data_IF_438557472994
#
_entry.id   IF_438557472994
#
_cell.length_a   1.000
_cell.length_b   1.000
_cell.length_c   1.000
_cell.angle_alpha   90.00
_cell.angle_beta   90.00
_cell.angle_gamma   90.00
#
_symmetry.space_group_name_H-M   'P 1'
#
loop_
_entity.id
_entity.type
_entity.pdbx_description
1 polymer ?
#
# COMPACT_ATOMS: atom_id res chain seq x y z
N UNK A 1 44.88 -18.45 -29.10
CA UNK A 1 43.75 -19.13 -28.27
C UNK A 1 43.65 -17.90 -27.12
N UNK A 2 44.80 -17.24 -26.75
CA UNK A 2 44.33 -16.30 -25.62
C UNK A 2 43.60 -15.20 -25.71
N UNK A 3 43.29 -14.86 -26.75
CA UNK A 3 42.32 -13.70 -27.64
C UNK A 3 40.77 -14.55 -27.14
N UNK A 4 40.13 -15.51 -27.60
CA UNK A 4 39.25 -16.22 -27.62
C UNK A 4 38.76 -16.36 -26.05
N UNK A 5 39.80 -16.64 -25.27
CA UNK A 5 39.54 -16.84 -23.32
C UNK A 5 38.99 -15.47 -22.88
N UNK A 6 39.79 -14.20 -23.75
CA UNK A 6 39.51 -13.09 -23.09
C UNK A 6 38.16 -12.16 -23.43
N UNK A 7 37.98 -13.12 -24.59
CA UNK A 7 36.11 -12.43 -25.34
C UNK A 7 35.28 -12.70 -24.72
N UNK A 8 35.76 -14.53 -24.27
CA UNK A 8 34.91 -15.62 -23.46
C UNK A 8 34.78 -14.83 -21.93
N UNK A 9 35.53 -13.91 -21.41
CA UNK A 9 35.56 -13.30 -20.03
C UNK A 9 35.03 -12.41 -19.79
N UNK A 10 35.18 -10.95 -20.95
CA UNK A 10 34.34 -9.93 -21.50
C UNK A 10 33.08 -10.18 -21.29
N UNK A 11 32.40 -11.28 -22.12
CA UNK A 11 30.62 -11.59 -22.21
C UNK A 11 30.45 -11.98 -20.94
N UNK A 12 31.20 -12.78 -20.05
CA UNK A 12 30.39 -13.14 -18.65
C UNK A 12 30.57 -12.06 -18.08
N UNK A 13 31.70 -11.33 -17.63
CA UNK A 13 31.71 -10.15 -17.00
C UNK A 13 30.40 -9.02 -17.74
N UNK A 14 30.28 -8.81 -18.89
CA UNK A 14 29.14 -8.46 -19.93
C UNK A 14 27.61 -8.93 -19.02
N UNK A 15 27.48 -9.93 -19.32
CA UNK A 15 26.08 -10.67 -18.49
C UNK A 15 26.18 -10.71 -17.42
N UNK A 16 27.00 -10.95 -16.56
CA UNK A 16 26.92 -10.31 -14.60
C UNK A 16 26.29 -9.29 -14.79
N UNK A 17 27.02 -7.92 -15.52
CA UNK A 17 26.55 -6.54 -14.63
C UNK A 17 25.22 -6.70 -15.17
N UNK A 18 25.50 -7.56 -16.31
CA UNK A 18 23.24 -6.92 -17.07
C UNK A 18 22.37 -7.71 -16.13
N UNK A 19 22.88 -9.05 -15.15
CA UNK A 19 22.06 -9.47 -14.11
C UNK A 19 21.81 -8.56 -12.81
N UNK A 20 22.92 -7.41 -12.65
CA UNK A 20 23.06 -6.89 -11.36
C UNK A 20 22.15 -5.65 -11.59
N UNK A 21 22.50 -5.07 -12.59
CA UNK A 21 21.02 -4.05 -13.32
C UNK A 21 19.87 -4.14 -12.78
N UNK A 22 19.09 -5.56 -13.45
CA UNK A 22 17.76 -5.77 -12.70
C UNK A 22 17.41 -6.22 -11.54
N UNK A 23 18.75 -6.29 -10.81
CA UNK A 23 18.17 -6.96 -9.46
C UNK A 23 17.40 -6.45 -8.30
N UNK A 24 17.45 -4.92 -8.40
CA UNK A 24 17.05 -4.08 -7.15
C UNK A 24 15.99 -3.33 -7.42
N UNK A 25 15.14 -3.75 -7.99
CA UNK A 25 13.29 -3.31 -8.47
C UNK A 25 12.69 -3.81 -6.79
N UNK A 26 12.53 -2.44 -6.17
CA UNK A 26 11.73 -2.80 -4.87
C UNK A 26 10.15 -2.90 -5.75
N UNK A 27 9.55 -4.10 -5.51
CA UNK A 27 7.83 -3.99 -6.31
C UNK A 27 7.22 -3.51 -5.21
N UNK A 28 6.89 -2.03 -5.45
CA UNK A 28 5.51 -1.59 -4.81
C UNK A 28 4.88 -1.94 -5.89
N UNK A 29 4.30 -2.71 -5.58
CA UNK A 29 2.89 -3.66 -5.75
C UNK A 29 1.48 -2.56 -6.28
N UNK A 30 1.42 -2.66 -7.30
CA UNK A 30 0.50 -1.25 -7.35
C UNK A 30 -1.11 -1.99 -7.18
N UNK A 31 -1.91 -0.90 -6.81
CA UNK A 31 -3.23 -1.50 -6.46
C UNK A 31 -3.52 -2.05 -7.63
N UNK A 32 -4.59 -3.03 -7.70
CA UNK A 32 -5.41 -4.05 -8.73
C UNK A 32 -7.13 -3.79 -9.02
N UNK A 33 -7.47 -3.53 -9.85
CA UNK A 33 -8.85 -4.07 -10.17
C UNK A 33 -9.73 -5.06 -9.31
N UNK A 34 -11.14 -4.82 -9.24
CA UNK A 34 -11.41 -6.56 -9.11
C UNK A 34 -11.35 -7.34 -10.32
N UNK A 35 -11.01 -6.92 -11.40
CA UNK A 35 -11.44 -7.74 -12.45
C UNK A 35 -10.20 -8.62 -12.59
N UNK A 36 -8.99 -7.95 -12.16
CA UNK A 36 -7.49 -8.70 -12.29
C UNK A 36 -7.42 -9.57 -11.12
N UNK A 37 -8.83 -9.63 -10.06
CA UNK A 37 -8.48 -10.75 -8.94
C UNK A 37 -9.61 -11.39 -8.96
N UNK A 38 -10.80 -11.52 -9.59
CA UNK A 38 -11.86 -12.54 -9.75
C UNK A 38 -12.63 -12.27 -11.19
N UNK A 39 -13.54 -13.02 -11.93
CA UNK A 39 -14.58 -13.16 -12.30
C UNK A 39 -15.83 -12.68 -12.44
N UNK A 40 -16.06 -13.09 -11.13
CA UNK A 40 -17.45 -13.10 -10.46
C UNK A 40 -18.09 -11.18 -10.94
N UNK A 41 -19.13 -11.98 -11.34
CA UNK A 41 -19.68 -10.58 -11.67
C UNK A 41 -20.23 -9.72 -10.39
N UNK A 42 -20.13 -10.31 -9.32
CA UNK A 42 -20.58 -9.25 -8.74
C UNK A 42 -19.74 -9.08 -7.17
N UNK A 43 -18.71 -9.50 -7.71
CA UNK A 43 -17.60 -9.66 -6.78
C UNK A 43 -17.59 -8.20 -5.98
N UNK A 44 -17.19 -6.92 -6.96
CA UNK A 44 -17.11 -5.76 -6.40
C UNK A 44 -18.37 -5.37 -5.77
N UNK A 45 -19.74 -5.27 -5.76
CA UNK A 45 -21.40 -5.31 -5.09
C UNK A 45 -21.31 -5.34 -4.14
N UNK A 46 -20.82 -7.04 -4.17
CA UNK A 46 -20.78 -7.59 -2.80
C UNK A 46 -19.85 -7.05 -1.89
N UNK A 47 -18.81 -6.98 -1.95
CA UNK A 47 -17.49 -6.25 -1.24
C UNK A 47 -18.10 -4.52 -0.90
N UNK A 48 -18.59 -3.83 -1.93
CA UNK A 48 -19.21 -2.46 -1.20
C UNK A 48 -20.15 -2.65 0.07
N UNK A 49 -21.24 -3.14 -0.19
CA UNK A 49 -22.51 -3.49 0.87
C UNK A 49 -21.73 -4.27 1.75
N UNK A 50 -21.26 -5.13 1.49
CA UNK A 50 -20.24 -5.65 2.84
C UNK A 50 -19.57 -4.43 3.58
N UNK A 51 -18.95 -3.68 3.17
CA UNK A 51 -18.58 -2.52 3.67
C UNK A 51 -19.33 -1.63 4.37
N UNK A 52 -20.57 -1.31 3.85
CA UNK A 52 -21.97 -0.47 3.91
C UNK A 52 -22.77 -1.28 4.94
N UNK A 53 -22.23 -2.53 5.29
CA UNK A 53 -23.03 -3.50 6.36
C UNK A 53 -23.04 -3.09 7.93
N UNK A 54 -24.50 -3.48 8.33
CA UNK A 54 -24.92 -2.76 9.65
C UNK A 54 -23.80 -4.36 10.55
N UNK A 55 -23.40 -5.57 9.95
CA UNK A 55 -22.65 -6.29 10.86
C UNK A 55 -21.45 -6.07 10.54
N UNK A 56 -21.16 -5.34 11.77
CA UNK A 56 -19.32 -5.29 11.85
C UNK A 56 -18.20 -6.54 12.15
N UNK A 57 -18.59 -8.02 11.53
CA UNK A 57 -18.08 -8.73 11.05
C UNK A 57 -17.55 -9.11 9.53
N UNK A 58 -18.68 -8.51 8.94
CA UNK A 58 -19.13 -8.57 7.36
C UNK A 58 -18.27 -7.40 7.40
N UNK A 59 -18.88 -6.54 7.42
CA UNK A 59 -18.11 -4.91 7.12
C UNK A 59 -16.23 -5.03 7.64
N UNK A 60 -15.87 -5.45 8.48
CA UNK A 60 -14.70 -5.35 8.65
C UNK A 60 -13.86 -6.50 7.89
N UNK A 61 -14.68 -7.99 7.54
CA UNK A 61 -13.80 -8.67 6.58
C UNK A 61 -13.61 -7.83 4.96
N UNK A 62 -15.12 -7.49 4.70
CA UNK A 62 -14.81 -6.66 3.46
C UNK A 62 -13.82 -5.57 3.39
N UNK A 63 -13.62 -4.81 4.44
CA UNK A 63 -12.33 -4.05 4.48
C UNK A 63 -11.18 -4.45 4.40
N UNK A 64 -10.82 -5.80 4.81
CA UNK A 64 -10.12 -6.58 5.16
C UNK A 64 -9.78 -6.84 3.86
N UNK A 65 -10.33 -7.45 2.88
CA UNK A 65 -10.43 -8.01 1.08
C UNK A 65 -9.96 -6.71 0.79
N UNK A 66 -10.59 -5.70 0.91
CA UNK A 66 -10.13 -4.63 -0.31
C UNK A 66 -8.34 -4.08 0.11
N UNK A 67 -8.30 -4.00 1.21
CA UNK A 67 -6.56 -3.45 1.18
C UNK A 67 -6.00 -4.96 1.31
N UNK A 68 -6.26 -6.29 1.64
CA UNK A 68 -5.50 -7.46 1.27
C UNK A 68 -5.31 -7.35 -0.31
N UNK A 69 -6.11 -7.37 -0.76
CA UNK A 69 -6.48 -7.33 -2.86
C UNK A 69 -5.87 -6.00 -3.44
N UNK A 70 -5.41 -4.94 -2.40
CA UNK A 70 -5.39 -3.74 -3.11
C UNK A 70 -6.37 -3.07 -4.02
N UNK A 71 -7.77 -3.54 -3.82
CA UNK A 71 -8.97 -3.01 -4.68
C UNK A 71 -9.03 -1.58 -4.65
N UNK A 72 -8.55 -0.80 -5.97
CA UNK A 72 -8.67 0.62 -6.37
C UNK A 72 -10.44 1.03 -5.77
N UNK A 73 -10.81 0.32 -6.80
CA UNK A 73 -11.81 0.82 -6.97
C UNK A 73 -13.12 1.16 -5.72
N UNK A 74 -12.34 0.48 -4.47
CA UNK A 74 -12.81 0.65 -3.24
C UNK A 74 -12.69 2.08 -2.28
N UNK A 75 -12.03 2.81 -3.23
CA UNK A 75 -11.03 3.69 -2.10
C UNK A 75 -11.79 4.66 -1.49
N UNK A 76 -12.92 5.65 -2.68
CA UNK A 76 -14.15 6.63 -2.41
C UNK A 76 -15.06 6.07 -1.43
N UNK A 77 -15.39 5.09 -1.31
CA UNK A 77 -16.18 4.79 -0.61
C UNK A 77 -15.50 4.07 1.12
N UNK A 78 -14.39 3.89 1.09
CA UNK A 78 -13.58 3.34 2.16
C UNK A 78 -13.28 4.76 2.70
N UNK A 79 -13.08 6.19 2.08
CA UNK A 79 -13.23 7.34 2.61
C UNK A 79 -14.74 8.05 3.15
N UNK A 80 -15.13 7.74 2.12
CA UNK A 80 -16.47 8.38 3.03
C UNK A 80 -17.01 7.07 4.10
N UNK A 81 -16.89 5.97 4.31
CA UNK A 81 -17.07 4.87 5.50
C UNK A 81 -16.24 5.57 6.26
N UNK A 82 -15.28 6.46 6.52
CA UNK A 82 -14.48 6.51 7.38
C UNK A 82 -15.13 7.77 8.14
N UNK A 83 -15.51 8.50 7.90
CA UNK A 83 -16.64 9.30 8.41
C UNK A 83 -17.60 9.00 9.40
N UNK A 84 -18.10 8.13 9.16
CA UNK A 84 -19.29 7.65 9.49
C UNK A 84 -18.90 6.37 10.59
N UNK A 85 -18.01 5.79 10.37
CA UNK A 85 -17.91 4.18 11.28
C UNK A 85 -17.89 4.69 12.53
N UNK A 86 -18.64 3.83 13.41
CA UNK A 86 -18.73 3.93 14.83
C UNK A 86 -17.14 3.89 15.51
N UNK A 87 -17.49 2.29 15.07
CA UNK A 87 -16.18 1.34 15.47
C UNK A 87 -14.86 2.06 15.54
N UNK A 88 -14.28 2.05 16.21
CA UNK A 88 -12.81 2.64 16.22
C UNK A 88 -11.57 1.88 15.70
N UNK A 89 -11.94 0.24 16.41
CA UNK A 89 -10.86 -0.66 15.26
C UNK A 89 -11.28 -0.62 13.69
N UNK A 90 -12.34 -0.52 13.25
CA UNK A 90 -12.72 -0.39 11.74
C UNK A 90 -12.22 1.10 10.94
N UNK A 91 -12.28 1.68 11.84
CA UNK A 91 -11.61 2.96 11.46
C UNK A 91 -9.99 3.15 11.58
N UNK A 92 -9.79 2.07 11.93
CA UNK A 92 -8.35 2.15 11.80
C UNK A 92 -7.94 1.45 11.12
N UNK A 93 -8.64 0.10 10.72
CA UNK A 93 -8.27 -0.52 9.71
C UNK A 93 -8.77 -0.11 8.10
N UNK A 94 -9.56 1.01 8.52
CA UNK A 94 -9.94 1.37 7.33
C UNK A 94 -8.49 2.54 6.51
N UNK A 95 -7.64 3.48 7.29
CA UNK A 95 -6.88 3.79 7.77
C UNK A 95 -5.67 3.16 7.04
N UNK A 96 -5.44 2.12 7.85
CA UNK A 96 -4.09 0.80 7.45
C UNK A 96 -4.82 0.72 5.63
N UNK A 97 -5.91 0.38 5.45
CA UNK A 97 -6.05 0.05 3.91
C UNK A 97 -5.58 1.24 2.96
N UNK A 98 -6.27 2.40 3.52
CA UNK A 98 -5.83 3.84 2.28
C UNK A 98 -4.65 4.06 2.12
N UNK A 99 -3.71 3.70 3.31
CA UNK A 99 -2.28 3.53 3.43
C UNK A 99 -1.70 2.69 2.21
N UNK A 100 -2.25 1.54 2.65
CA UNK A 100 -1.59 0.68 1.28
C UNK A 100 -2.12 0.50 -0.04
N UNK A 101 -3.49 1.34 -0.42
CA UNK A 101 -3.92 1.94 -1.88
C UNK A 101 -2.61 2.91 -2.35
N UNK A 102 -2.27 4.10 -1.24
CA UNK A 102 -0.99 4.93 -1.76
C UNK A 102 -1.66 6.27 -2.28
N UNK A 103 -2.58 6.68 -2.80
CA UNK A 103 -2.98 7.78 -3.32
C UNK A 103 -3.46 9.01 -2.38
N UNK A 104 -3.56 9.90 -3.17
CA UNK A 104 -3.14 10.73 -2.28
C UNK A 104 -4.11 11.20 -1.44
N UNK A 105 -5.29 11.35 -2.05
CA UNK A 105 -6.71 11.68 -1.33
C UNK A 105 -6.83 10.30 -0.09
N UNK A 106 -6.39 9.00 -0.03
CA UNK A 106 -6.20 7.97 0.42
C UNK A 106 -5.23 8.80 1.98
N UNK A 107 -4.18 9.03 1.86
CA UNK A 107 -3.10 9.40 2.50
C UNK A 107 -3.95 10.79 3.70
N UNK A 108 -4.65 11.87 2.29
CA UNK A 108 -5.01 12.78 3.25
C UNK A 108 -5.86 12.66 4.42
N UNK A 109 -6.85 11.73 3.84
CA UNK A 109 -8.12 11.08 4.93
C UNK A 109 -7.36 10.10 6.12
N UNK A 110 -6.22 9.94 6.02
CA UNK A 110 -5.25 9.20 7.12
C UNK A 110 -5.04 10.18 7.69
N UNK A 111 -4.30 11.20 7.38
CA UNK A 111 -3.67 12.46 8.00
C UNK A 111 -4.82 13.38 8.78
N UNK A 112 -5.86 13.84 8.01
CA UNK A 112 -7.03 14.19 8.70
C UNK A 112 -7.65 13.19 9.89
N UNK A 113 -7.30 12.25 9.60
CA UNK A 113 -7.98 11.09 11.29
C UNK A 113 -7.08 11.35 11.92
N UNK A 114 -5.85 10.85 12.14
CA UNK A 114 -4.80 11.28 13.00
C UNK A 114 -4.86 12.78 13.82
N UNK A 115 -5.28 13.46 13.25
CA UNK A 115 -5.25 14.88 13.83
C UNK A 115 -6.48 14.93 14.77
N UNK A 116 -7.98 14.66 14.28
CA UNK A 116 -8.92 14.89 14.26
C UNK A 116 -9.97 13.66 15.04
N UNK A 117 -9.19 12.36 15.22
CA UNK A 117 -10.88 11.45 16.31
C UNK A 117 -10.72 11.77 16.91
N UNK A 118 -11.81 11.52 17.34
CA UNK A 118 -11.86 11.67 19.06
C UNK A 118 -11.31 10.77 19.91
N UNK A 119 -11.37 9.31 18.90
CA UNK A 119 -10.78 8.52 19.60
C UNK A 119 -9.24 8.31 19.78
N UNK A 120 -8.57 8.12 21.02
CA UNK A 120 -7.44 9.04 21.13
C UNK A 120 -6.10 7.10 20.63
N UNK A 121 -6.89 6.41 20.54
CA UNK A 121 -6.17 5.32 20.06
C UNK A 121 -6.15 5.53 18.75
N UNK A 122 -7.07 6.02 18.25
CA UNK A 122 -7.11 6.19 16.56
C UNK A 122 -6.07 7.39 16.44
N UNK A 123 -6.30 8.09 16.74
CA UNK A 123 -5.34 9.43 16.87
C UNK A 123 -3.50 8.51 16.38
N UNK A 124 -3.71 7.67 17.65
CA UNK A 124 -2.37 7.60 17.95
C UNK A 124 -1.82 6.08 16.75
N UNK A 125 -2.60 5.76 16.42
CA UNK A 125 -2.34 4.51 15.73
C UNK A 125 -2.51 5.12 13.75
N UNK A 126 -3.22 5.93 13.30
CA UNK A 126 -3.10 6.48 12.08
C UNK A 126 -1.87 7.36 12.23
N UNK A 127 -1.59 7.95 13.40
CA UNK A 127 -0.48 8.73 13.07
C UNK A 127 0.83 8.35 12.83
N UNK A 128 1.01 7.06 13.41
CA UNK A 128 2.10 5.66 13.04
C UNK A 128 1.67 5.18 11.68
N UNK A 129 0.60 4.97 10.71
CA UNK A 129 0.68 4.89 9.39
C UNK A 129 0.74 5.98 8.89
N UNK A 130 0.36 7.03 8.98
CA UNK A 130 0.83 8.48 8.37
C UNK A 130 2.70 8.51 8.58
N UNK A 131 3.01 8.25 9.77
CA UNK A 131 4.33 8.19 9.29
C UNK A 131 5.70 7.63 8.94
N UNK A 132 5.01 6.28 8.78
CA UNK A 132 5.39 5.07 8.00
C UNK A 132 5.05 5.83 6.45
N UNK A 133 4.41 6.53 6.09
CA UNK A 133 4.26 6.97 4.38
C UNK A 133 5.45 8.08 4.51
N UNK A 134 5.24 8.94 5.59
CA UNK A 134 6.57 10.08 5.40
C UNK A 134 8.05 9.43 5.23
N UNK A 135 8.08 8.58 6.23
CA UNK A 135 9.62 7.56 5.98
C UNK A 135 9.88 6.80 4.79
N UNK A 136 9.31 6.25 4.50
CA UNK A 136 9.22 5.76 2.52
C UNK A 136 9.39 6.93 1.76
N UNK A 137 8.63 7.86 1.71
CA UNK A 137 8.66 8.88 1.13
C UNK A 137 9.90 9.94 1.25
N UNK A 138 10.49 9.80 2.56
CA UNK A 138 11.94 10.84 2.85
C UNK A 138 13.23 9.67 1.85
N UNK A 139 12.74 8.21 2.39
CA UNK A 139 13.39 7.45 2.20
C UNK A 139 14.31 7.52 0.57
N UNK A 140 12.66 7.34 -0.17
CA UNK A 140 12.89 7.76 -1.68
C UNK A 140 13.58 9.04 -2.29
N UNK A 141 13.44 10.37 -1.38
CA UNK A 141 13.77 11.48 -1.95
C UNK A 141 15.33 11.86 -1.34
N UNK A 142 16.17 11.08 -0.69
CA UNK A 142 16.99 11.11 -0.34
C UNK A 142 18.23 10.89 -1.38
N UNK A 143 19.00 12.12 -1.98
CA UNK A 143 20.20 11.45 -2.72
C UNK A 143 21.06 10.69 -2.03
N UNK A 144 21.33 9.75 -2.50
CA UNK A 144 22.36 8.36 -1.95
C UNK A 144 23.86 8.94 -1.23
N UNK A 145 23.75 9.31 -0.18
CA UNK A 145 24.84 10.11 0.02
C UNK A 145 24.50 10.09 2.16
N UNK A 146 23.84 9.74 2.64
CA UNK A 146 24.43 9.65 4.47
C UNK A 146 23.92 8.09 4.65
N UNK A 147 24.44 7.43 4.34
CA UNK A 147 24.79 5.87 5.29
C UNK A 147 26.25 6.09 5.85
N UNK A 148 26.29 6.62 7.16
CA UNK A 148 27.24 6.74 7.80
C UNK A 148 26.86 7.93 8.71
N UNK A 149 27.26 7.55 10.43
CA UNK A 149 26.78 7.99 11.50
C UNK A 149 25.56 8.07 12.10
N UNK A 150 25.54 6.71 12.88
CA UNK A 150 25.62 6.75 14.25
C UNK A 150 25.51 5.06 14.54
#
# INVERSE_FOLDING_TARGET
MKLKIQKRNRLVVASLCLLLLTGFGEINAQPNSIKEITNQKYALENLFDGIKSNNNGVKRSSIYFVGKYRISEAEELLIEQLQSEPNPSNRILIALVLYKLGSNDGLKAVKNLAAKDHNIKVRIMSTHIYNEYLTKDFGKNLPLGFSSLN
#
